data_IF_869053537641
#
_entry.id   IF_869053537641
#
_cell.length_a   1.000
_cell.length_b   1.000
_cell.length_c   1.000
_cell.angle_alpha   90.00
_cell.angle_beta   90.00
_cell.angle_gamma   90.00
#
_symmetry.space_group_name_H-M   'P 1'
#
loop_
_entity.id
_entity.type
_entity.pdbx_description
1 polymer ?
#
# COMPACT_ATOMS: atom_id res chain seq x y z
N UNK A 1 20.52 17.97 -8.01
CA UNK A 1 20.53 18.74 -6.54
C UNK A 1 19.34 18.72 -5.74
N UNK A 2 17.97 18.34 -6.45
CA UNK A 2 16.89 18.61 -6.08
C UNK A 2 16.43 16.75 -6.01
N UNK A 3 16.76 15.82 -6.50
CA UNK A 3 16.49 14.86 -6.63
C UNK A 3 17.05 14.25 -5.47
N UNK A 4 18.66 14.11 -5.39
CA UNK A 4 19.35 13.34 -4.33
C UNK A 4 18.71 14.01 -3.43
N UNK A 5 18.72 15.16 -2.65
CA UNK A 5 17.59 15.62 -1.46
C UNK A 5 16.25 15.05 -1.01
N UNK A 6 15.92 14.72 -2.36
CA UNK A 6 14.20 14.00 -2.18
C UNK A 6 14.91 12.33 -2.07
N UNK A 7 15.63 12.27 -2.92
CA UNK A 7 16.29 11.03 -2.73
C UNK A 7 16.55 10.42 -0.89
N UNK A 8 17.45 11.19 -0.48
CA UNK A 8 17.69 11.32 1.30
C UNK A 8 16.78 11.06 1.65
N UNK A 9 15.60 12.21 1.49
CA UNK A 9 14.79 12.33 2.41
C UNK A 9 14.03 11.12 2.07
N UNK A 10 13.69 10.30 0.83
CA UNK A 10 12.38 9.31 1.13
C UNK A 10 13.35 7.60 1.74
N UNK A 11 14.82 7.84 1.80
CA UNK A 11 15.23 6.77 2.69
C UNK A 11 15.24 6.84 3.92
N UNK A 12 14.91 8.13 4.40
CA UNK A 12 15.07 8.17 5.88
C UNK A 12 13.52 7.88 6.69
N UNK A 13 12.17 8.58 5.49
CA UNK A 13 10.91 8.16 5.26
C UNK A 13 11.24 6.01 5.30
N UNK A 14 11.53 5.59 4.33
CA UNK A 14 11.28 4.21 4.80
C UNK A 14 11.73 3.64 5.75
N UNK A 15 12.99 4.29 6.55
CA UNK A 15 13.52 3.55 8.56
C UNK A 15 12.18 4.07 9.27
N UNK A 16 11.29 4.40 8.55
CA UNK A 16 9.78 4.93 9.86
C UNK A 16 9.21 3.70 9.89
N UNK A 17 8.37 3.23 10.99
CA UNK A 17 7.45 2.47 10.85
C UNK A 17 5.92 2.81 10.37
N UNK A 18 5.19 2.35 9.92
CA UNK A 18 4.34 2.80 9.87
C UNK A 18 2.90 3.23 10.89
N UNK A 19 3.21 2.24 11.67
CA UNK A 19 2.09 2.55 12.23
C UNK A 19 2.61 3.64 13.54
N UNK A 20 3.66 4.18 13.25
CA UNK A 20 4.24 5.31 14.48
C UNK A 20 3.32 6.89 13.10
N UNK A 21 3.50 6.42 12.10
CA UNK A 21 3.04 7.26 11.43
C UNK A 21 1.79 7.49 11.10
N UNK A 22 0.92 6.22 11.18
CA UNK A 22 -0.25 6.04 10.89
C UNK A 22 -1.05 6.73 12.60
N UNK A 23 -0.51 6.97 13.41
CA UNK A 23 -0.44 7.96 14.11
C UNK A 23 -0.85 9.06 14.60
N UNK A 24 0.26 9.82 13.38
CA UNK A 24 -0.52 11.16 12.78
C UNK A 24 -0.76 11.51 11.77
N UNK A 25 -1.49 10.28 11.16
CA UNK A 25 -2.44 10.96 9.95
C UNK A 25 -3.44 12.04 10.23
N UNK A 26 -4.57 11.64 11.21
CA UNK A 26 -5.59 12.51 11.92
C UNK A 26 -5.07 14.09 12.84
N UNK A 27 -3.82 14.13 12.97
CA UNK A 27 -3.60 15.38 12.71
C UNK A 27 -3.20 16.29 11.90
N UNK A 28 -2.56 15.22 11.38
CA UNK A 28 -1.92 16.33 10.12
C UNK A 28 -2.82 16.41 8.78
N UNK A 29 -3.70 15.24 8.58
CA UNK A 29 -5.43 15.38 7.96
C UNK A 29 -6.37 16.98 8.13
N UNK A 30 -6.32 17.00 9.46
CA UNK A 30 -6.93 17.71 10.42
C UNK A 30 -6.26 19.31 9.87
N UNK A 31 -5.28 19.33 10.48
CA UNK A 31 -4.58 20.50 9.89
C UNK A 31 -4.84 20.86 8.30
N UNK A 32 -4.78 19.92 7.42
CA UNK A 32 -4.33 19.95 6.23
C UNK A 32 -5.60 20.49 5.59
N UNK A 33 -7.07 19.98 5.88
CA UNK A 33 -8.71 20.61 6.02
C UNK A 33 -8.56 22.38 6.31
N UNK A 34 -7.66 22.58 7.57
CA UNK A 34 -7.84 23.93 7.72
C UNK A 34 -7.19 24.52 7.10
N UNK A 35 -7.63 25.34 5.75
CA UNK A 35 -6.36 25.98 4.92
C UNK A 35 -5.76 27.42 5.86
N UNK A 36 -4.64 27.93 5.36
CA UNK A 36 -4.43 29.22 5.86
C UNK A 36 -2.90 29.30 5.47
N UNK A 37 -3.01 30.90 5.00
CA UNK A 37 -0.97 30.98 4.22
C UNK A 37 -0.45 31.29 5.12
N UNK A 38 -0.26 29.77 5.42
CA UNK A 38 1.36 29.74 6.43
C UNK A 38 1.93 28.72 6.11
N UNK A 39 3.43 29.48 6.30
CA UNK A 39 4.18 27.85 6.53
C UNK A 39 3.96 26.61 7.01
N UNK A 40 3.57 26.66 8.09
CA UNK A 40 3.40 25.88 9.08
C UNK A 40 1.82 24.99 8.43
N UNK A 41 0.84 25.43 7.73
CA UNK A 41 0.22 24.55 6.89
C UNK A 41 0.82 24.29 5.62
N UNK A 42 1.40 24.64 4.76
CA UNK A 42 2.96 23.81 3.48
C UNK A 42 3.27 23.11 4.20
N UNK A 43 3.61 23.02 5.36
CA UNK A 43 4.69 21.93 5.90
C UNK A 43 3.38 20.44 6.22
N UNK A 44 2.37 21.05 7.09
CA UNK A 44 1.32 19.93 7.71
C UNK A 44 0.63 19.31 6.33
N UNK A 45 0.82 19.67 4.74
CA UNK A 45 -0.06 19.10 3.62
C UNK A 45 1.08 17.95 3.48
N UNK A 46 2.35 18.44 3.57
CA UNK A 46 3.56 17.70 2.43
C UNK A 46 3.51 16.64 3.59
N UNK A 47 3.69 16.79 5.36
CA UNK A 47 3.65 15.60 5.89
C UNK A 47 2.43 14.58 5.92
N UNK A 48 1.22 15.19 5.70
CA UNK A 48 0.25 14.26 4.92
C UNK A 48 0.51 13.83 4.23
N UNK A 49 0.62 14.09 3.10
CA UNK A 49 1.27 13.55 1.70
C UNK A 49 2.67 12.28 1.99
N UNK A 50 3.21 12.83 2.67
CA UNK A 50 4.55 11.82 3.15
C UNK A 50 3.75 10.59 3.72
N UNK A 51 2.77 10.91 5.11
CA UNK A 51 2.65 9.56 5.08
C UNK A 51 1.62 8.72 4.11
N UNK A 52 0.74 9.58 3.70
CA UNK A 52 -0.08 8.91 2.36
C UNK A 52 0.91 8.04 1.57
N UNK A 53 1.90 8.58 0.95
CA UNK A 53 2.55 7.59 0.11
C UNK A 53 3.51 6.54 0.85
N UNK A 54 3.95 7.02 1.97
CA UNK A 54 4.20 5.11 2.97
C UNK A 54 2.75 4.43 2.95
N UNK A 55 2.08 4.78 3.45
CA UNK A 55 0.49 3.79 3.41
C UNK A 55 0.25 3.16 2.16
N UNK A 56 0.34 4.35 0.99
CA UNK A 56 0.21 3.35 -0.87
C UNK A 56 1.30 2.63 -0.73
N UNK A 57 2.16 2.74 -0.47
CA UNK A 57 3.63 1.39 -1.03
C UNK A 57 3.44 0.42 -0.04
N UNK A 58 2.93 0.52 1.09
CA UNK A 58 3.15 -0.34 2.35
C UNK A 58 1.91 -1.52 1.24
N UNK A 59 0.50 -0.82 1.18
CA UNK A 59 -0.40 -1.54 0.60
C UNK A 59 -0.50 -2.28 -1.08
N UNK A 60 0.25 -1.52 -1.37
CA UNK A 60 0.98 -2.04 -2.92
C UNK A 60 1.87 -3.49 -2.45
N UNK A 61 2.96 -3.32 -1.66
CA UNK A 61 4.03 -4.17 -1.38
C UNK A 61 2.86 -5.27 -0.87
N UNK A 62 2.13 -5.51 -0.08
CA UNK A 62 1.35 -6.67 0.72
C UNK A 62 0.41 -7.17 -0.58
N UNK A 63 -0.38 -6.53 -1.45
CA UNK A 63 -0.77 -7.36 -2.29
C UNK A 63 -0.18 -7.62 -3.21
N UNK A 64 1.06 -7.47 -3.85
CA UNK A 64 1.93 -8.01 -4.78
C UNK A 64 2.50 -9.03 -3.64
N UNK A 65 2.90 -9.08 -2.69
CA UNK A 65 3.25 -10.21 -1.86
C UNK A 65 2.05 -11.30 -1.69
N UNK A 66 0.65 -10.97 -1.17
CA UNK A 66 -0.02 -11.63 -1.20
C UNK A 66 -0.07 -12.66 -2.61
N UNK A 67 -0.24 -11.99 -3.93
CA UNK A 67 -0.80 -12.55 -4.93
C UNK A 67 0.53 -13.66 -5.51
N UNK A 68 1.96 -13.17 -4.96
CA UNK A 68 2.77 -14.20 -5.47
C UNK A 68 2.85 -15.78 -4.28
N UNK A 69 2.23 -15.44 -2.54
CA UNK A 69 1.88 -16.25 -1.86
C UNK A 69 0.78 -17.57 -2.56
N UNK A 70 -0.17 -16.72 -2.85
CA UNK A 70 -1.48 -17.84 -3.62
C UNK A 70 -1.32 -17.65 -5.20
N UNK A 71 -0.70 -18.51 -5.53
CA UNK A 71 -0.50 -18.59 -7.20
C UNK A 71 -2.35 -18.73 -7.15
N UNK A 72 -3.29 -18.07 -7.93
CA UNK A 72 -4.59 -18.26 -8.38
C UNK A 72 -4.36 -19.91 -8.65
N UNK A 73 -5.10 -20.97 -8.47
CA UNK A 73 -5.09 -21.95 -8.96
C UNK A 73 -5.72 -21.82 -10.54
N UNK A 74 -4.62 -22.24 -11.75
CA UNK A 74 -5.33 -21.99 -12.82
C UNK A 74 -6.60 -22.16 -12.78
N UNK A 75 -7.82 -21.65 -13.40
CA UNK A 75 -9.08 -21.64 -13.84
C UNK A 75 -9.13 -23.07 -14.24
N UNK A 76 -9.71 -24.25 -13.01
CA UNK A 76 -9.97 -25.92 -14.45
C UNK A 76 -10.47 -25.66 -15.79
N UNK A 77 -9.32 -25.70 -16.51
CA UNK A 77 -9.85 -26.07 -17.92
C UNK A 77 -8.98 -27.87 -18.26
N UNK A 78 -9.94 -28.27 -18.08
CA UNK A 78 -10.23 -29.35 -18.38
C UNK A 78 -11.01 -30.73 -18.07
N UNK A 79 -12.09 -30.60 -18.33
CA UNK A 79 -12.64 -32.47 -18.18
C UNK A 79 -12.06 -33.04 -18.61
N UNK A 80 -11.59 -34.17 -17.76
CA UNK A 80 -11.21 -35.48 -18.74
C UNK A 80 -10.89 -36.34 -17.89
N UNK A 81 -11.91 -37.32 -18.07
CA UNK A 81 -12.46 -38.51 -17.09
C UNK A 81 -12.52 -39.12 -15.89
N UNK A 82 -14.06 -38.29 -15.66
CA UNK A 82 -15.04 -39.43 -15.14
C UNK A 82 -15.19 -41.10 -15.47
N UNK A 83 -14.70 -42.04 -15.07
CA UNK A 83 -14.98 -43.31 -15.66
C UNK A 83 -16.71 -43.55 -15.39
N UNK A 84 -17.07 -44.04 -16.43
CA UNK A 84 -18.67 -44.34 -15.87
C UNK A 84 -18.71 -45.51 -15.39
N UNK A 85 -19.06 -45.90 -14.18
CA UNK A 85 -19.73 -46.77 -13.71
C UNK A 85 -20.95 -47.52 -13.82
N UNK A 86 -20.75 -48.51 -14.79
CA UNK A 86 -22.47 -48.90 -15.08
C UNK A 86 -22.48 -49.86 -13.93
N UNK A 87 -23.97 -49.57 -13.15
CA UNK A 87 -24.84 -50.47 -12.32
C UNK A 87 -25.10 -51.83 -13.42
N UNK A 88 -24.42 -52.99 -13.30
CA UNK A 88 -24.55 -54.30 -13.05
C UNK A 88 -25.97 -54.64 -12.47
N UNK A 89 -26.61 -55.31 -13.09
CA UNK A 89 -27.98 -55.59 -12.39
C UNK A 89 -28.36 -57.07 -11.64
#
# INVERSE_FOLDING_TARGET
MIEKAVNQLAEKILNLDEASLTALWEKYKDRMERFEVSRDWERSVIVFFIINAVRAKNHIFNEQVAARQHPTPDTPGRRRGKPELIRVK
#
